data_IF_617340260482
#
_entry.id   IF_617340260482
#
_cell.length_a   1.000
_cell.length_b   1.000
_cell.length_c   1.000
_cell.angle_alpha   90.00
_cell.angle_beta   90.00
_cell.angle_gamma   90.00
#
_symmetry.space_group_name_H-M   'P 1'
#
loop_
_entity.id
_entity.type
_entity.pdbx_description
1 polymer ?
#
# COMPACT_ATOMS: atom_id res chain seq x y z
N UNK A 1 18.19 -5.34 -36.60
CA UNK A 1 19.90 -6.15 -36.30
C UNK A 1 20.06 -7.17 -37.13
N UNK A 2 21.09 -7.58 -37.59
CA UNK A 2 21.77 -8.58 -38.42
C UNK A 2 21.91 -9.72 -37.71
N UNK A 3 21.96 -10.92 -38.38
CA UNK A 3 22.06 -12.62 -37.59
C UNK A 3 23.34 -12.80 -36.77
N UNK A 4 24.65 -11.80 -36.71
CA UNK A 4 25.34 -11.38 -35.76
C UNK A 4 25.32 -10.57 -34.76
N UNK A 5 24.32 -9.65 -34.93
CA UNK A 5 24.72 -9.00 -33.52
C UNK A 5 23.16 -9.13 -32.72
N UNK A 6 22.58 -10.71 -32.90
CA UNK A 6 21.65 -11.29 -31.65
C UNK A 6 22.82 -12.24 -31.31
N UNK A 7 23.81 -12.88 -31.81
CA UNK A 7 24.86 -13.66 -30.97
C UNK A 7 25.16 -13.13 -29.93
N UNK A 8 25.43 -11.84 -29.44
CA UNK A 8 25.77 -11.26 -27.84
C UNK A 8 24.31 -11.03 -26.99
N UNK A 9 23.08 -11.51 -27.29
CA UNK A 9 21.83 -11.51 -26.58
C UNK A 9 21.71 -12.83 -26.16
N UNK A 10 21.54 -12.53 -25.25
CA UNK A 10 21.29 -13.91 -24.18
C UNK A 10 20.00 -14.84 -25.26
N UNK A 11 19.77 -16.66 -25.01
CA UNK A 11 18.58 -16.88 -25.87
C UNK A 11 17.53 -16.53 -25.50
N UNK A 12 16.86 -16.43 -24.25
CA UNK A 12 16.03 -16.11 -23.65
C UNK A 12 15.65 -14.95 -23.83
N UNK A 13 16.25 -14.08 -24.43
CA UNK A 13 15.59 -12.31 -25.31
C UNK A 13 15.49 -12.66 -26.14
N UNK A 14 16.41 -13.57 -27.33
CA UNK A 14 16.33 -13.95 -28.59
C UNK A 14 14.87 -14.30 -29.09
N UNK A 15 14.21 -15.61 -27.95
CA UNK A 15 13.10 -15.97 -28.06
C UNK A 15 11.72 -14.99 -27.96
N UNK A 16 12.52 -14.08 -26.66
CA UNK A 16 10.91 -13.00 -27.52
C UNK A 16 11.07 -11.76 -27.87
N UNK A 17 11.71 -12.17 -28.99
CA UNK A 17 11.74 -10.99 -29.88
C UNK A 17 10.30 -9.81 -30.48
N UNK A 18 9.72 -10.77 -30.96
CA UNK A 18 8.48 -10.10 -31.65
C UNK A 18 7.88 -9.39 -30.13
N UNK A 19 7.85 -9.58 -29.29
CA UNK A 19 7.27 -9.01 -27.67
C UNK A 19 8.10 -7.37 -27.40
N UNK A 20 9.22 -7.48 -27.94
CA UNK A 20 10.39 -6.47 -27.25
C UNK A 20 10.23 -5.50 -28.41
N UNK A 21 10.05 -4.36 -27.76
CA UNK A 21 9.32 -3.04 -28.84
C UNK A 21 10.64 -2.36 -29.01
N UNK A 22 11.68 -2.34 -28.62
CA UNK A 22 13.13 -1.67 -28.87
C UNK A 22 14.55 -2.80 -28.26
N UNK A 23 15.28 -2.61 -28.91
CA UNK A 23 16.36 -3.20 -28.44
C UNK A 23 17.48 -1.85 -28.40
N UNK A 24 18.92 -2.22 -27.10
CA UNK A 24 19.56 -1.29 -26.99
C UNK A 24 20.65 -1.70 -26.79
N UNK A 25 21.68 -1.53 -27.82
CA UNK A 25 23.44 -2.31 -27.89
C UNK A 25 24.20 -1.24 -27.14
N UNK A 26 24.11 -1.69 -26.06
CA UNK A 26 25.48 -0.60 -25.40
C UNK A 26 27.03 -0.96 -25.87
N UNK A 27 26.96 0.54 -26.45
CA UNK A 27 28.47 0.84 -26.69
C UNK A 27 29.56 1.25 -26.17
N UNK A 28 29.42 2.02 -25.12
CA UNK A 28 30.19 2.17 -24.28
C UNK A 28 29.40 2.23 -22.67
N UNK A 29 30.50 2.75 -21.94
CA UNK A 29 30.11 2.95 -20.49
C UNK A 29 31.14 4.28 -19.97
N UNK A 30 30.61 5.31 -19.17
CA UNK A 30 31.50 6.65 -19.43
C UNK A 30 30.73 6.15 -17.59
N UNK A 31 32.22 6.73 -17.22
CA UNK A 31 31.48 6.80 -15.80
C UNK A 31 30.93 8.43 -15.45
N UNK A 32 29.97 8.74 -14.83
CA UNK A 32 29.48 10.25 -14.70
C UNK A 32 28.79 10.41 -13.26
N UNK A 33 29.08 11.58 -12.75
CA UNK A 33 28.26 12.19 -11.70
C UNK A 33 27.16 11.98 -11.20
N UNK A 34 26.61 11.08 -10.40
CA UNK A 34 25.14 10.58 -10.13
C UNK A 34 24.32 12.17 -10.21
N UNK A 35 23.27 12.46 -11.04
CA UNK A 35 22.71 13.07 -10.97
C UNK A 35 20.96 12.94 -10.58
N UNK A 36 20.40 13.41 -9.64
CA UNK A 36 19.41 13.67 -8.80
C UNK A 36 18.09 13.84 -9.85
N UNK A 37 18.57 14.75 -10.82
CA UNK A 37 17.18 14.67 -11.24
C UNK A 37 17.07 14.21 -12.51
N UNK A 38 17.70 13.59 -13.05
CA UNK A 38 18.28 12.54 -13.77
C UNK A 38 17.43 10.96 -13.56
N UNK A 39 17.99 10.96 -12.19
CA UNK A 39 17.58 9.42 -11.83
C UNK A 39 16.22 9.75 -11.41
N UNK A 40 15.77 10.42 -11.02
CA UNK A 40 14.13 10.85 -10.73
C UNK A 40 13.05 10.66 -11.80
N UNK A 41 13.69 11.00 -12.79
CA UNK A 41 13.34 10.83 -14.05
C UNK A 41 12.68 9.92 -14.89
N UNK A 42 13.66 8.39 -14.12
CA UNK A 42 13.21 7.28 -14.44
C UNK A 42 12.24 6.78 -13.76
N UNK A 43 12.07 6.90 -12.47
CA UNK A 43 10.81 6.83 -11.60
C UNK A 43 10.64 5.21 -12.12
N UNK A 44 9.84 4.07 -11.83
CA UNK A 44 9.72 2.52 -12.14
C UNK A 44 10.31 2.36 -13.39
N UNK A 45 10.61 3.26 -14.39
CA UNK A 45 10.49 2.56 -15.72
C UNK A 45 11.94 2.77 -16.18
N UNK A 46 12.40 1.86 -17.12
CA UNK A 46 13.99 2.01 -17.69
C UNK A 46 14.27 2.90 -18.65
N UNK A 47 12.90 3.84 -18.81
CA UNK A 47 13.24 4.46 -19.87
C UNK A 47 12.97 5.96 -19.49
N UNK A 48 13.89 7.09 -19.66
CA UNK A 48 13.37 8.45 -19.87
C UNK A 48 13.21 9.19 -20.74
N UNK A 49 12.18 9.59 -21.51
CA UNK A 49 11.75 10.76 -22.67
C UNK A 49 12.18 11.41 -22.63
N UNK A 50 13.72 11.68 -23.82
CA UNK A 50 14.34 13.01 -23.85
C UNK A 50 12.93 14.44 -24.41
N UNK A 51 11.74 14.26 -24.53
CA UNK A 51 11.19 15.40 -24.76
C UNK A 51 10.46 15.64 -23.78
N UNK A 52 10.99 17.10 -23.60
CA UNK A 52 10.35 17.97 -22.16
C UNK A 52 8.71 17.87 -22.12
N UNK A 53 8.13 17.70 -22.97
CA UNK A 53 6.60 17.41 -22.92
C UNK A 53 5.93 16.28 -22.52
N UNK A 54 6.70 14.96 -22.63
CA UNK A 54 6.60 14.02 -22.38
C UNK A 54 6.25 14.38 -20.28
N UNK A 55 4.92 13.88 -19.90
CA UNK A 55 4.32 13.37 -18.49
C UNK A 55 5.62 12.76 -17.96
N UNK A 56 6.15 13.43 -16.84
CA UNK A 56 6.59 12.28 -15.92
C UNK A 56 6.03 11.67 -14.89
N UNK A 57 5.88 10.84 -14.36
CA UNK A 57 5.56 10.11 -13.39
C UNK A 57 5.62 10.72 -11.77
N UNK A 58 4.69 11.77 -11.54
CA UNK A 58 4.69 12.36 -10.35
C UNK A 58 4.95 11.33 -8.89
N UNK A 59 5.92 11.55 -8.47
CA UNK A 59 6.12 10.78 -6.92
C UNK A 59 5.17 11.77 -5.65
N UNK A 60 4.58 12.94 -6.25
CA UNK A 60 4.14 13.81 -5.21
C UNK A 60 2.87 14.05 -5.88
N UNK A 61 1.66 13.53 -5.08
CA UNK A 61 0.33 13.78 -6.05
C UNK A 61 -0.01 14.95 -5.40
N UNK A 62 -0.91 15.47 -6.07
CA UNK A 62 -1.72 16.87 -5.21
C UNK A 62 -2.21 17.01 -4.22
N UNK A 63 -2.66 17.82 -3.23
CA UNK A 63 -2.86 18.00 -2.05
C UNK A 63 -4.50 17.70 -2.41
N UNK A 64 -4.90 16.87 -1.07
CA UNK A 64 -6.31 16.42 -1.51
C UNK A 64 -7.00 17.07 0.27
N UNK A 65 -8.49 17.93 0.02
CA UNK A 65 -8.59 18.74 1.25
C UNK A 65 -9.58 18.07 2.29
N UNK A 66 -9.39 17.70 3.20
CA UNK A 66 -10.55 16.98 3.96
C UNK A 66 -11.30 17.75 4.99
N UNK A 67 -12.12 18.87 5.07
CA UNK A 67 -12.78 19.43 6.29
C UNK A 67 -12.88 18.68 7.82
N UNK A 68 -12.38 17.93 7.92
CA UNK A 68 -12.57 16.40 8.84
C UNK A 68 -11.01 16.04 9.56
N UNK A 69 -11.06 15.26 10.27
CA UNK A 69 -9.47 15.10 11.08
C UNK A 69 -9.16 13.66 11.27
N UNK A 70 -9.75 12.44 10.86
CA UNK A 70 -9.59 11.67 11.02
C UNK A 70 -9.46 10.63 9.48
N UNK A 71 -8.16 9.42 9.43
CA UNK A 71 -8.60 8.23 8.68
C UNK A 71 -8.89 7.09 8.68
N UNK A 72 -9.63 6.93 8.39
CA UNK A 72 -10.30 4.99 8.14
C UNK A 72 -9.26 4.36 7.72
N UNK A 73 -8.46 3.36 8.30
CA UNK A 73 -7.58 2.62 8.06
C UNK A 73 -8.64 1.36 8.08
N UNK A 74 -8.05 0.55 6.77
CA UNK A 74 -8.64 -1.07 6.42
C UNK A 74 -7.61 -1.43 5.84
N UNK A 75 -7.54 -3.19 5.32
CA UNK A 75 -6.34 -3.57 5.25
C UNK A 75 -7.46 -5.30 4.83
N UNK A 76 -6.77 -5.91 3.73
CA UNK A 76 -7.25 -7.04 3.67
C UNK A 76 -8.73 -7.46 3.73
N UNK A 77 -9.00 -7.07 2.32
CA UNK A 77 -10.49 -6.82 2.14
C UNK A 77 -10.83 -8.05 1.36
N UNK A 78 -10.27 -8.80 0.77
CA UNK A 78 -10.30 -10.13 -0.29
C UNK A 78 -11.46 -10.12 -0.92
N UNK A 79 -12.15 -9.16 -1.28
CA UNK A 79 -13.44 -9.87 -2.53
C UNK A 79 -13.56 -10.68 -3.20
N UNK A 80 -14.35 -11.94 -3.16
CA UNK A 80 -13.66 -13.04 -3.42
C UNK A 80 -14.40 -14.06 -2.90
N UNK A 81 -14.07 -15.01 -2.74
CA UNK A 81 -14.48 -16.96 -2.20
C UNK A 81 -14.27 -16.21 -0.65
N UNK A 82 -12.69 -15.73 -0.64
CA UNK A 82 -12.38 -15.56 0.96
C UNK A 82 -13.34 -13.89 1.67
N UNK A 83 -14.59 -13.65 1.05
CA UNK A 83 -14.80 -12.40 1.73
C UNK A 83 -16.25 -12.66 2.38
N UNK A 84 -15.93 -11.81 3.24
CA UNK A 84 -16.57 -12.38 4.70
C UNK A 84 -18.23 -11.55 4.52
N UNK A 85 -18.25 -10.36 3.85
CA UNK A 85 -19.76 -9.04 3.67
C UNK A 85 -20.47 -9.71 2.69
N UNK A 86 -21.73 -9.20 2.89
CA UNK A 86 -22.19 -9.21 1.68
C UNK A 86 -21.49 -8.08 0.30
N UNK A 87 -22.28 -8.47 -0.87
CA UNK A 87 -21.82 -7.53 -1.79
C UNK A 87 -23.30 -6.09 -1.96
N UNK A 88 -22.72 -4.86 -2.46
CA UNK A 88 -24.16 -4.46 -2.67
C UNK A 88 -25.09 -4.73 -3.62
N UNK A 89 -26.09 -4.53 -3.05
CA UNK A 89 -27.31 -4.91 -3.86
C UNK A 89 -28.09 -6.31 -3.63
N UNK A 90 -26.85 -7.43 -2.48
CA UNK A 90 -26.98 -8.83 -2.55
C UNK A 90 -28.61 -8.67 -1.68
N UNK A 91 -28.96 -9.85 -1.83
CA UNK A 91 -30.16 -10.15 -1.09
C UNK A 91 -29.75 -11.37 0.16
N UNK A 92 -29.58 -11.38 0.80
CA UNK A 92 -29.12 -11.91 2.09
C UNK A 92 -30.35 -13.17 2.23
N UNK A 93 -29.67 -14.54 2.25
CA UNK A 93 -30.53 -15.79 1.97
C UNK A 93 -31.15 -15.58 4.07
N UNK A 94 -32.22 -16.33 3.89
CA UNK A 94 -32.95 -16.52 5.32
C UNK A 94 -32.06 -17.02 5.70
N UNK A 95 -32.07 -16.19 7.24
CA UNK A 95 -30.98 -16.48 8.61
C UNK A 95 -29.79 -16.20 8.26
N UNK A 96 -29.30 -15.51 7.16
CA UNK A 96 -27.95 -14.85 7.24
C UNK A 96 -28.42 -13.68 7.65
N UNK A 97 -27.37 -13.00 8.70
CA UNK A 97 -27.65 -11.82 9.29
C UNK A 97 -26.45 -10.61 9.07
N UNK A 98 -25.37 -10.93 7.77
CA UNK A 98 -24.18 -10.26 7.41
C UNK A 98 -24.99 -8.92 6.65
N UNK A 99 -23.70 -7.89 6.39
CA UNK A 99 -24.54 -6.77 6.12
C UNK A 99 -23.01 -6.39 5.35
N UNK A 100 -23.78 -5.66 4.28
CA UNK A 100 -22.45 -4.95 3.55
C UNK A 100 -21.40 -4.25 4.33
N UNK A 101 -19.96 -4.18 4.11
CA UNK A 101 -18.74 -3.64 4.78
C UNK A 101 -19.61 -2.46 5.08
N UNK A 102 -19.83 -1.36 4.29
CA UNK A 102 -20.55 -0.24 4.69
C UNK A 102 -21.12 -0.33 5.51
N UNK A 103 -22.58 -0.98 5.75
CA UNK A 103 -23.33 -0.90 7.05
C UNK A 103 -22.67 -1.20 7.87
N UNK A 104 -21.80 -2.24 7.74
CA UNK A 104 -20.99 -2.69 9.17
C UNK A 104 -20.13 -1.77 9.77
N UNK A 105 -19.54 -1.04 8.81
CA UNK A 105 -18.62 0.06 9.29
C UNK A 105 -19.38 1.24 9.84
N UNK A 106 -20.49 1.86 9.16
CA UNK A 106 -21.41 2.97 9.57
C UNK A 106 -22.38 2.47 10.82
N UNK A 107 -22.56 1.29 10.91
CA UNK A 107 -22.86 1.14 12.61
C UNK A 107 -22.21 0.77 13.84
N UNK A 108 -20.71 0.52 13.20
CA UNK A 108 -19.95 0.56 14.35
C UNK A 108 -19.32 2.34 14.48
N UNK A 109 -18.42 2.41 13.25
CA UNK A 109 -18.53 4.36 13.48
C UNK A 109 -19.45 5.40 13.97
N UNK A 110 -21.14 4.75 13.70
CA UNK A 110 -21.83 5.39 14.15
C UNK A 110 -21.63 5.40 16.17
N UNK A 111 -21.39 3.73 16.65
CA UNK A 111 -21.39 3.88 18.21
C UNK A 111 -20.06 4.51 18.75
N UNK A 112 -19.41 4.69 18.22
CA UNK A 112 -17.89 5.40 18.76
C UNK A 112 -18.17 6.68 18.18
N UNK A 113 -18.40 7.17 17.61
CA UNK A 113 -18.99 9.15 17.50
C UNK A 113 -18.15 9.00 16.29
N UNK A 114 -17.51 8.46 15.63
CA UNK A 114 -16.33 8.34 14.54
C UNK A 114 -16.92 9.23 13.26
N UNK A 115 -18.17 8.79 12.73
CA UNK A 115 -18.61 8.89 11.84
C UNK A 115 -18.06 10.06 10.44
N UNK A 116 -18.36 11.16 11.44
CA UNK A 116 -18.43 12.62 11.18
C UNK A 116 -16.93 13.18 10.80
N UNK A 117 -16.13 12.63 11.54
CA UNK A 117 -14.63 12.74 11.49
C UNK A 117 -13.66 11.95 10.38
N UNK A 118 -13.97 10.93 9.70
CA UNK A 118 -13.27 10.76 8.70
C UNK A 118 -13.42 11.31 7.51
N UNK A 119 -12.21 11.91 7.63
CA UNK A 119 -11.87 12.63 6.11
C UNK A 119 -11.36 11.99 4.85
N UNK A 120 -10.64 10.59 5.28
CA UNK A 120 -9.73 9.74 4.33
C UNK A 120 -10.48 8.11 4.49
N UNK A 121 -10.06 7.42 3.47
CA UNK A 121 -10.00 6.11 3.62
C UNK A 121 -8.79 5.79 3.33
N UNK A 122 -7.73 5.18 3.83
CA UNK A 122 -6.14 4.63 3.71
C UNK A 122 -6.78 2.82 3.76
N UNK A 123 -6.34 2.35 2.75
CA UNK A 123 -6.37 0.49 2.55
C UNK A 123 -5.28 0.21 2.13
N UNK A 124 -4.33 -0.51 3.06
CA UNK A 124 -3.58 -1.14 3.04
C UNK A 124 -3.40 -2.55 2.12
N UNK A 125 -4.05 -2.65 1.18
CA UNK A 125 -3.86 -3.72 0.15
C UNK A 125 -4.89 -5.18 0.42
N UNK A 126 -4.80 -5.98 -0.62
CA UNK A 126 -5.38 -7.67 -0.40
C UNK A 126 -6.83 -6.78 -0.95
N UNK A 127 -7.11 -5.69 -1.73
CA UNK A 127 -8.71 -5.93 -2.39
C UNK A 127 -9.21 -7.39 -2.69
N UNK A 128 -8.31 -7.99 -3.57
CA UNK A 128 -8.61 -8.77 -4.21
C UNK A 128 -8.36 -10.02 -3.43
N UNK A 129 -8.68 -11.25 -4.19
CA UNK A 129 -8.78 -12.39 -3.26
C UNK A 129 -8.33 -13.42 -4.75
N UNK A 130 -6.86 -13.57 -4.58
CA UNK A 130 -5.92 -13.89 -5.73
C UNK A 130 -5.92 -13.87 -6.68
N UNK A 131 -5.92 -11.98 -6.88
CA UNK A 131 -6.28 -11.68 -8.54
C UNK A 131 -6.88 -11.47 -9.32
N UNK A 132 -8.09 -11.84 -8.70
CA UNK A 132 -9.33 -11.83 -9.41
C UNK A 132 -9.97 -10.37 -9.91
N UNK A 133 -9.28 -10.05 -10.98
CA UNK A 133 -9.80 -8.93 -11.64
C UNK A 133 -10.90 -8.91 -12.90
N UNK A 134 -11.47 -9.71 -12.35
CA UNK A 134 -12.68 -9.59 -13.48
C UNK A 134 -13.54 -8.89 -13.47
N UNK A 135 -14.53 -8.64 -14.62
CA UNK A 135 -15.48 -7.27 -14.50
C UNK A 135 -16.48 -7.27 -13.46
N UNK A 136 -17.06 -8.39 -13.07
CA UNK A 136 -17.91 -8.49 -12.01
C UNK A 136 -16.99 -8.58 -10.37
N UNK A 137 -15.66 -8.68 -10.15
CA UNK A 137 -15.17 -8.56 -8.89
C UNK A 137 -14.70 -6.88 -8.86
N UNK A 138 -14.21 -6.36 -10.16
CA UNK A 138 -13.91 -5.57 -9.92
C UNK A 138 -15.07 -3.68 -9.88
N UNK A 139 -16.05 -4.54 -10.34
CA UNK A 139 -17.72 -3.94 -10.03
C UNK A 139 -18.07 -3.65 -8.71
N UNK A 140 -17.58 -4.92 -8.17
CA UNK A 140 -18.33 -5.29 -6.58
C UNK A 140 -17.85 -4.26 -5.99
N UNK A 141 -16.18 -4.27 -6.30
CA UNK A 141 -15.43 -3.33 -4.93
C UNK A 141 -15.60 -2.16 -5.25
N UNK A 142 -15.92 -1.31 -6.21
CA UNK A 142 -16.13 0.11 -6.77
C UNK A 142 -17.46 0.36 -6.34
N UNK A 143 -18.71 -0.73 -6.15
CA UNK A 143 -19.86 -0.24 -5.63
C UNK A 143 -19.67 -0.25 -3.90
N UNK A 144 -18.64 -0.88 -3.59
CA UNK A 144 -18.66 -0.56 -2.54
C UNK A 144 -18.10 0.60 -1.61
N UNK A 145 -17.00 0.93 -2.53
CA UNK A 145 -16.74 2.14 -2.07
C UNK A 145 -17.11 3.83 -2.77
N UNK A 146 -17.91 3.21 -3.53
CA UNK A 146 -19.01 4.30 -4.15
C UNK A 146 -20.15 4.12 -2.21
N UNK A 147 -20.67 3.32 -2.53
CA UNK A 147 -21.20 3.18 -1.10
C UNK A 147 -20.41 3.81 0.14
N UNK A 148 -19.23 3.59 0.47
CA UNK A 148 -18.88 3.92 1.53
C UNK A 148 -18.38 5.56 1.69
N UNK A 149 -17.97 6.17 0.40
CA UNK A 149 -17.94 7.21 0.23
C UNK A 149 -18.72 8.16 0.74
N UNK A 150 -19.99 7.51 -0.11
CA UNK A 150 -21.27 8.43 0.01
C UNK A 150 -22.13 8.44 1.22
N UNK A 151 -21.71 7.39 1.84
CA UNK A 151 -22.14 7.71 3.27
C UNK A 151 -21.39 7.83 4.43
N UNK A 152 -19.71 8.61 3.96
CA UNK A 152 -19.05 8.96 5.40
C UNK A 152 -19.30 10.45 4.52
N UNK A 153 -19.45 10.71 3.25
CA UNK A 153 -19.51 12.23 2.47
C UNK A 153 -18.48 12.19 2.34
N UNK A 154 -17.42 11.93 1.81
CA UNK A 154 -16.11 11.94 1.47
C UNK A 154 -16.31 11.67 -0.36
N UNK A 155 -15.31 12.50 -1.05
CA UNK A 155 -14.90 11.92 -2.44
C UNK A 155 -13.76 11.07 -2.68
N UNK A 156 -13.29 10.30 -3.83
CA UNK A 156 -13.14 9.32 -4.12
C UNK A 156 -11.47 9.39 -4.41
N UNK A 157 -11.11 11.01 -4.31
CA UNK A 157 -9.59 11.61 -4.26
C UNK A 157 -9.51 11.69 -2.50
N UNK A 158 -10.42 11.10 -1.42
CA UNK A 158 -10.13 10.81 -0.31
C UNK A 158 -10.06 9.34 -0.06
N UNK A 159 -9.66 9.15 -0.96
CA UNK A 159 -8.95 7.69 -0.80
C UNK A 159 -7.55 6.82 -1.07
N UNK A 160 -7.21 6.48 -0.43
CA UNK A 160 -5.70 5.89 -1.00
C UNK A 160 -5.69 4.54 -0.63
N UNK A 161 -4.94 3.95 -1.56
CA UNK A 161 -5.04 2.76 -2.14
C UNK A 161 -3.25 2.08 -2.27
N UNK A 162 -2.86 1.21 -1.30
CA UNK A 162 -1.77 0.39 -1.58
C UNK A 162 -1.55 -1.27 -2.15
N UNK A 163 -1.09 -1.67 -3.18
CA UNK A 163 -1.15 -2.85 -3.58
C UNK A 163 -0.83 -3.78 -2.66
N UNK A 164 -2.33 -5.02 -2.27
CA UNK A 164 -1.32 -5.98 -1.41
C UNK A 164 -0.51 -7.26 -2.36
N UNK A 165 -0.42 -8.31 -2.01
CA UNK A 165 0.32 -9.90 -2.83
C UNK A 165 -0.89 -10.00 -3.66
N UNK A 166 -2.13 -10.28 -3.23
CA UNK A 166 -3.65 -10.72 -3.71
C UNK A 166 -3.98 -9.42 -4.87
N UNK A 167 -3.52 -8.39 -5.08
CA UNK A 167 -4.10 -7.54 -6.33
C UNK A 167 -3.14 -8.04 -7.21
N UNK A 168 -1.64 -8.62 -6.93
CA UNK A 168 -1.28 -8.76 -8.17
C UNK A 168 -1.25 -10.10 -8.70
N UNK A 169 -1.18 -10.36 -10.18
CA UNK A 169 -1.55 -11.42 -11.21
C UNK A 169 -0.38 -12.16 -10.62
N UNK A 170 -0.39 -13.17 -10.14
CA UNK A 170 0.46 -14.29 -10.22
C UNK A 170 0.58 -15.22 -11.02
N UNK A 171 1.99 -16.20 -11.36
CA UNK A 171 2.21 -16.62 -12.19
C UNK A 171 1.51 -18.15 -12.15
N UNK A 172 0.74 -18.71 -13.20
CA UNK A 172 -0.34 -19.99 -12.69
C UNK A 172 0.33 -21.09 -12.12
N UNK A 173 1.91 -21.12 -12.34
CA UNK A 173 2.37 -22.18 -11.98
C UNK A 173 4.09 -22.09 -11.61
N UNK A 174 4.27 -21.89 -10.16
CA UNK A 174 6.13 -21.44 -9.82
C UNK A 174 6.84 -22.28 -9.85
N UNK A 175 6.20 -23.82 -10.39
CA UNK A 175 7.62 -25.12 -10.24
C UNK A 175 7.55 -25.28 -11.39
N UNK A 176 7.04 -24.51 -12.64
CA UNK A 176 7.74 -24.51 -13.65
C UNK A 176 8.49 -23.79 -14.73
N UNK A 177 8.07 -22.47 -13.79
CA UNK A 177 8.50 -21.37 -14.29
C UNK A 177 10.35 -20.85 -14.25
N UNK A 178 11.17 -21.02 -15.15
CA UNK A 178 12.71 -20.40 -15.19
C UNK A 178 12.48 -18.86 -14.98
N UNK A 179 13.25 -18.70 -13.63
CA UNK A 179 13.21 -17.24 -13.20
C UNK A 179 13.81 -16.02 -13.73
N UNK A 180 14.25 -16.89 -14.80
CA UNK A 180 15.54 -15.97 -15.71
C UNK A 180 14.32 -15.37 -16.83
N UNK A 181 13.70 -16.44 -17.09
CA UNK A 181 12.44 -16.05 -17.78
C UNK A 181 11.42 -15.01 -17.51
N UNK A 182 11.21 -15.29 -16.04
CA UNK A 182 10.07 -14.84 -15.45
C UNK A 182 10.55 -12.95 -15.40
N UNK A 183 11.79 -12.91 -14.86
CA UNK A 183 12.36 -11.61 -14.61
C UNK A 183 12.06 -10.57 -15.79
N UNK A 184 12.50 -11.57 -17.30
CA UNK A 184 12.63 -10.63 -18.02
C UNK A 184 11.16 -10.61 -18.84
N UNK A 185 10.13 -11.45 -18.52
CA UNK A 185 8.66 -11.06 -18.99
C UNK A 185 8.42 -10.12 -18.18
N UNK A 186 8.30 -10.03 -16.88
CA UNK A 186 7.94 -9.26 -15.52
C UNK A 186 8.55 -7.76 -15.97
N UNK A 187 9.82 -7.74 -16.01
CA UNK A 187 9.96 -6.07 -16.52
C UNK A 187 9.81 -6.10 -17.73
N UNK A 188 9.49 -6.12 -18.93
CA UNK A 188 9.43 -6.14 -20.08
C UNK A 188 7.55 -6.05 -20.31
N UNK A 189 6.80 -6.20 -19.37
CA UNK A 189 5.16 -5.72 -19.55
C UNK A 189 4.77 -5.02 -18.61
N UNK A 190 5.01 -5.33 -16.75
CA UNK A 190 4.35 -4.55 -16.12
C UNK A 190 2.93 -5.28 -16.25
N UNK A 191 2.45 -6.39 -16.61
CA UNK A 191 1.21 -6.59 -16.84
C UNK A 191 0.87 -7.19 -15.47
N UNK A 192 1.29 -7.47 -14.69
CA UNK A 192 1.59 -8.21 -13.36
C UNK A 192 0.33 -7.34 -12.09
N UNK A 193 0.81 -6.07 -12.31
CA UNK A 193 0.14 -5.08 -11.83
C UNK A 193 -0.36 -3.88 -12.51
N UNK A 194 -0.75 -4.29 -14.25
CA UNK A 194 -1.67 -3.06 -14.85
C UNK A 194 -3.04 -3.25 -14.35
N UNK A 195 -4.12 -4.55 -13.91
CA UNK A 195 -5.05 -4.88 -13.66
C UNK A 195 -5.34 -3.61 -12.69
N UNK A 196 -4.92 -3.57 -11.08
CA UNK A 196 -4.65 -2.77 -10.03
C UNK A 196 -4.39 -1.74 -10.41
N UNK A 197 -3.58 -1.11 -11.55
CA UNK A 197 -2.97 0.01 -11.84
C UNK A 197 -4.64 0.61 -12.79
N UNK A 198 -5.15 0.01 -13.57
CA UNK A 198 -6.49 0.33 -13.84
C UNK A 198 -7.48 0.69 -13.17
N UNK A 199 -7.79 -0.34 -11.73
CA UNK A 199 -8.66 -0.23 -10.38
C UNK A 199 -8.07 0.65 -10.04
N UNK A 200 -7.43 1.25 -9.67
CA UNK A 200 -6.68 2.88 -9.21
C UNK A 200 -6.84 3.99 -9.85
N UNK A 201 -7.22 3.92 -11.04
CA UNK A 201 -7.76 4.94 -12.25
C UNK A 201 -9.27 5.08 -11.78
N UNK A 202 -9.44 3.77 -11.93
CA UNK A 202 -11.69 3.97 -11.59
C UNK A 202 -11.45 4.58 -9.94
N UNK A 203 -10.98 3.89 -8.87
CA UNK A 203 -11.09 4.09 -7.50
C UNK A 203 -10.74 5.37 -7.19
N UNK A 204 -9.95 6.01 -7.33
CA UNK A 204 -8.96 7.25 -6.61
C UNK A 204 -8.81 8.02 -7.97
N UNK A 205 -9.24 7.91 -9.00
CA UNK A 205 -8.51 9.01 -10.60
C UNK A 205 -6.76 9.09 -10.44
N UNK A 206 -6.22 8.13 -10.06
CA UNK A 206 -4.62 8.24 -10.28
C UNK A 206 -4.37 7.40 -11.28
N UNK A 207 -3.58 7.91 -12.50
CA UNK A 207 -3.61 7.48 -13.75
C UNK A 207 -2.91 6.22 -13.68
N UNK A 208 -3.61 5.12 -14.51
CA UNK A 208 -2.43 3.68 -14.30
C UNK A 208 -0.86 3.84 -14.38
N UNK A 209 -0.49 4.99 -15.45
CA UNK A 209 0.96 4.94 -16.06
C UNK A 209 1.66 5.74 -14.79
N UNK A 210 0.99 6.29 -13.90
CA UNK A 210 1.60 6.97 -12.16
C UNK A 210 2.00 5.56 -11.49
N UNK A 211 3.77 6.14 -11.09
CA UNK A 211 4.12 5.10 -9.96
C UNK A 211 3.03 4.74 -8.49
N UNK A 212 3.36 3.32 -8.55
CA UNK A 212 2.51 3.01 -7.31
C UNK A 212 3.39 3.46 -6.21
N UNK A 213 4.50 4.07 -6.21
CA UNK A 213 5.95 4.49 -5.10
C UNK A 213 5.55 5.89 -4.87
N UNK A 214 4.84 6.56 -4.23
CA UNK A 214 4.54 8.05 -4.32
C UNK A 214 4.04 8.64 -2.89
N UNK A 215 4.16 9.87 -2.73
CA UNK A 215 3.20 10.74 -1.62
C UNK A 215 2.46 11.33 -1.63
N UNK A 216 1.35 11.27 -1.07
CA UNK A 216 0.01 11.78 -1.12
C UNK A 216 -0.05 12.93 -0.03
N UNK A 217 -0.36 13.86 -0.10
CA UNK A 217 -0.54 15.27 0.76
C UNK A 217 -2.24 15.15 0.86
N UNK A 218 -2.68 15.50 2.26
CA UNK A 218 -3.95 15.60 2.74
C UNK A 218 -3.60 16.73 3.73
N UNK A 219 -4.88 17.45 3.46
CA UNK A 219 -4.95 18.86 4.26
C UNK A 219 -6.41 17.97 5.15
N UNK A 220 -6.02 17.85 6.91
CA UNK A 220 -7.29 17.21 7.43
C UNK A 220 -7.34 18.31 9.01
N UNK A 221 -8.49 18.89 8.18
CA UNK A 221 -8.58 20.05 9.29
C UNK A 221 -7.33 21.25 8.88
N UNK A 222 -6.92 21.49 10.54
CA UNK A 222 -6.12 22.28 10.89
C UNK A 222 -4.42 21.84 10.58
N UNK A 223 -4.39 20.12 9.82
CA UNK A 223 -3.04 19.70 10.10
C UNK A 223 -3.33 19.08 8.65
N UNK A 224 -1.91 19.18 7.91
CA UNK A 224 -1.50 17.85 7.04
C UNK A 224 -1.00 16.78 7.52
N UNK A 225 -1.30 15.72 6.57
CA UNK A 225 -0.47 14.42 6.73
C UNK A 225 -0.31 14.24 5.51
N UNK A 226 1.07 13.90 5.25
CA UNK A 226 1.86 13.30 3.91
C UNK A 226 1.47 11.96 4.15
N UNK A 227 1.63 11.07 3.23
CA UNK A 227 1.55 9.47 3.82
C UNK A 227 2.70 9.16 2.02
N UNK A 228 3.67 8.72 2.62
CA UNK A 228 4.27 7.51 1.58
C UNK A 228 3.80 6.45 1.36
N UNK A 229 2.95 5.93 0.23
CA UNK A 229 2.07 4.82 -0.26
C UNK A 229 3.33 4.08 -1.06
N UNK A 230 3.82 2.98 -0.32
CA UNK A 230 4.79 2.00 -0.92
C UNK A 230 4.10 0.60 -1.55
N UNK A 231 4.44 0.24 -2.67
CA UNK A 231 4.10 -0.88 -3.31
C UNK A 231 5.32 -1.78 -3.11
N UNK A 232 5.10 -2.72 -1.85
CA UNK A 232 5.66 -3.78 -1.44
C UNK A 232 5.36 -4.92 -1.97
N UNK A 233 4.98 -5.24 -3.27
CA UNK A 233 4.69 -6.25 -3.98
C UNK A 233 5.53 -6.54 -5.33
N UNK A 234 6.47 -5.80 -5.23
CA UNK A 234 7.60 -6.25 -6.28
C UNK A 234 8.30 -7.35 -5.90
N UNK A 235 8.61 -8.22 -5.47
CA UNK A 235 8.98 -9.66 -5.51
C UNK A 235 7.77 -10.17 -6.44
N UNK A 236 8.18 -10.55 -7.78
CA UNK A 236 7.10 -11.09 -8.91
C UNK A 236 7.30 -12.76 -9.03
N UNK A 237 6.39 -13.24 -8.68
CA UNK A 237 6.04 -14.93 -9.26
C UNK A 237 6.94 -15.43 -8.66
N UNK A 238 7.54 -15.59 -7.99
CA UNK A 238 8.01 -17.28 -7.76
C UNK A 238 7.49 -17.42 -6.27
N UNK A 239 7.72 -18.52 -5.29
CA UNK A 239 7.62 -18.93 -4.19
C UNK A 239 7.71 -17.99 -2.92
N UNK A 240 8.58 -16.94 -3.25
CA UNK A 240 8.58 -15.51 -2.45
C UNK A 240 7.37 -14.65 -2.62
N UNK A 241 6.39 -14.68 -3.53
CA UNK A 241 5.82 -13.65 -3.39
C UNK A 241 4.94 -13.37 -1.99
N UNK A 242 4.80 -14.09 -1.30
CA UNK A 242 4.82 -13.77 0.43
C UNK A 242 5.82 -12.70 0.83
N UNK A 243 6.84 -12.56 0.70
CA UNK A 243 7.50 -11.74 1.24
C UNK A 243 7.40 -10.15 0.18
N UNK A 244 7.38 -9.33 1.36
CA UNK A 244 7.45 -7.79 0.57
C UNK A 244 8.61 -7.05 0.28
N UNK A 245 9.30 -6.32 -0.65
CA UNK A 245 10.13 -5.46 -1.04
C UNK A 245 9.70 -4.33 -1.66
N UNK A 246 10.47 -2.85 -1.55
CA UNK A 246 9.65 -1.79 -2.05
C UNK A 246 11.06 -1.36 -3.08
N UNK A 247 12.14 -1.94 -2.86
CA UNK A 247 13.22 -1.60 -3.93
C UNK A 247 13.50 -0.02 -3.91
N UNK A 248 14.22 -0.11 -4.68
CA UNK A 248 14.95 1.35 -4.68
C UNK A 248 13.96 2.82 -4.68
N UNK A 249 12.75 2.49 -6.16
CA UNK A 249 11.88 3.18 -5.84
C UNK A 249 10.64 3.48 -4.83
N UNK A 250 10.74 2.64 -3.86
CA UNK A 250 10.12 2.72 -2.81
C UNK A 250 10.84 3.69 -1.44
N UNK A 251 12.13 3.63 -1.51
CA UNK A 251 12.99 4.49 -0.94
C UNK A 251 13.15 5.96 -1.26
N UNK A 252 13.02 5.81 -2.99
CA UNK A 252 13.36 7.40 -3.71
C UNK A 252 12.16 7.74 -3.40
N UNK A 253 10.48 7.61 -2.98
CA UNK A 253 8.84 7.79 -2.23
C UNK A 253 9.25 8.56 -1.26
N UNK A 254 10.08 8.01 -0.27
CA UNK A 254 10.30 7.89 1.45
C UNK A 254 11.60 9.48 1.01
N UNK A 255 12.51 9.19 0.52
CA UNK A 255 13.66 10.49 0.70
C UNK A 255 12.44 11.65 -0.51
N UNK A 256 11.26 11.43 -0.88
CA UNK A 256 10.26 12.52 -1.58
C UNK A 256 9.91 12.82 -0.40
N UNK A 257 9.03 12.29 0.43
CA UNK A 257 8.09 12.34 1.20
C UNK A 257 9.41 13.05 2.67
N UNK A 258 10.31 12.80 2.68
CA UNK A 258 11.36 13.42 3.46
C UNK A 258 11.51 15.08 3.17
N UNK A 259 11.85 15.28 2.09
CA UNK A 259 12.30 16.43 1.32
C UNK A 259 10.76 17.44 1.06
N UNK A 260 9.29 16.83 1.33
CA UNK A 260 8.59 17.81 1.39
C UNK A 260 8.59 18.77 2.79
N UNK A 261 8.23 20.12 2.09
CA UNK A 261 8.06 20.97 2.91
C UNK A 261 6.88 21.14 3.80
N UNK A 262 6.97 21.43 4.89
CA UNK A 262 6.17 21.52 6.13
C UNK A 262 5.93 23.38 6.54
N UNK A 263 4.43 23.47 6.05
CA UNK A 263 3.82 24.81 5.87
C UNK A 263 2.96 24.68 7.61
N UNK A 264 2.58 23.86 8.03
CA UNK A 264 1.53 23.57 8.83
C UNK A 264 2.09 22.66 9.84
N UNK A 265 1.05 22.19 11.09
CA UNK A 265 1.17 20.93 12.00
C UNK A 265 1.27 20.06 10.89
N UNK A 266 2.38 18.96 10.34
CA UNK A 266 1.79 17.76 9.64
C UNK A 266 2.31 16.29 10.54
N UNK A 267 1.54 15.49 9.79
CA UNK A 267 2.12 13.90 10.06
C UNK A 267 2.91 13.37 9.44
N UNK A 268 4.00 12.64 9.48
CA UNK A 268 4.28 11.81 8.10
C UNK A 268 4.04 10.45 8.11
N UNK A 269 3.71 9.74 7.61
CA UNK A 269 2.75 8.39 7.39
C UNK A 269 3.76 7.48 6.44
N UNK A 270 3.78 6.12 6.49
CA UNK A 270 4.13 5.67 5.65
C UNK A 270 2.95 4.09 5.78
N UNK A 271 2.53 4.40 4.50
CA UNK A 271 1.89 2.93 4.11
C UNK A 271 2.44 1.81 2.59
N UNK A 272 2.22 0.48 3.56
CA UNK A 272 2.94 -0.57 2.83
C UNK A 272 1.92 -1.71 2.82
N UNK A 273 1.72 -3.12 2.37
CA UNK A 273 1.26 -4.16 2.97
C UNK A 273 1.58 -5.20 3.30
N UNK A 274 2.90 -5.24 3.08
CA UNK A 274 3.67 -6.46 3.79
C UNK A 274 4.47 -6.09 5.36
N UNK A 275 4.24 -6.62 6.04
CA UNK A 275 4.57 -6.65 7.50
C UNK A 275 6.32 -5.81 7.33
N UNK A 276 6.82 -5.06 8.65
CA UNK A 276 8.08 -4.45 8.54
C UNK A 276 8.57 -5.57 10.31
N UNK A 277 8.05 -5.48 10.76
CA UNK A 277 7.98 -6.78 12.00
C UNK A 277 7.16 -7.57 12.41
N UNK A 278 7.85 -9.02 13.42
CA UNK A 278 6.67 -9.57 13.62
C UNK A 278 5.16 -9.20 14.34
N UNK A 279 4.56 -9.79 13.48
CA UNK A 279 3.34 -9.80 14.21
C UNK A 279 2.72 -10.51 14.96
N UNK A 280 3.02 -11.67 15.32
CA UNK A 280 3.24 -13.23 15.63
C UNK A 280 4.18 -12.80 16.95
N UNK A 281 3.78 -13.41 18.09
CA UNK A 281 4.50 -13.89 19.25
C UNK A 281 4.76 -15.57 19.27
N UNK A 282 4.00 -15.94 17.80
CA UNK A 282 4.91 -17.40 17.77
C UNK A 282 4.42 -17.58 16.47
N UNK A 283 5.65 -17.43 15.08
CA UNK A 283 4.94 -17.36 13.56
C UNK A 283 4.81 -19.14 13.67
N UNK A 284 3.60 -19.11 12.78
CA UNK A 284 3.28 -20.99 12.55
C UNK A 284 3.88 -20.88 11.21
N UNK A 285 5.11 -22.28 11.58
CA UNK A 285 5.63 -22.55 10.57
C UNK A 285 5.07 -23.45 9.61
N UNK A 286 5.07 -22.60 8.41
CA UNK A 286 4.12 -23.28 7.08
C UNK A 286 5.06 -23.58 5.89
N UNK A 287 4.59 -24.12 4.94
CA UNK A 287 5.79 -24.18 3.69
C UNK A 287 6.20 -22.69 2.81
N UNK A 288 5.33 -21.28 2.99
CA UNK A 288 5.43 -20.23 3.00
C UNK A 288 6.39 -19.24 4.00
N UNK A 289 7.46 -19.84 5.10
CA UNK A 289 7.78 -19.48 6.31
C UNK A 289 7.02 -18.24 6.55
N UNK A 290 8.01 -17.64 7.32
CA UNK A 290 7.88 -16.55 8.13
C UNK A 290 7.67 -14.88 7.16
N UNK A 291 6.54 -14.40 6.58
CA UNK A 291 6.17 -13.53 5.87
C UNK A 291 6.58 -12.25 5.97
N UNK A 292 7.96 -11.48 6.03
CA UNK A 292 8.35 -9.93 5.94
C UNK A 292 8.92 -9.36 4.73
N UNK A 293 9.04 -8.07 5.33
CA UNK A 293 10.03 -7.50 3.98
C UNK A 293 11.04 -7.80 3.93
N UNK A 294 11.84 -7.99 2.92
CA UNK A 294 13.30 -8.69 2.88
C UNK A 294 14.42 -7.39 3.26
N UNK A 295 13.87 -6.56 2.73
CA UNK A 295 14.48 -5.05 3.12
C UNK A 295 14.17 -4.13 4.27
N UNK A 296 13.16 -4.96 4.99
CA UNK A 296 12.69 -4.19 6.17
C UNK A 296 13.52 -3.62 6.88
N UNK A 297 14.70 -3.59 7.66
CA UNK A 297 15.47 -2.89 8.07
C UNK A 297 15.99 -1.67 7.21
N UNK A 298 15.80 -1.57 5.99
CA UNK A 298 16.37 -0.53 5.02
C UNK A 298 15.28 0.25 4.64
N UNK A 299 13.99 -0.06 4.66
CA UNK A 299 12.87 1.11 4.78
C UNK A 299 12.65 1.40 6.44
N UNK A 300 13.23 0.33 7.15
CA UNK A 300 12.76 1.38 8.19
C UNK A 300 13.87 2.63 8.58
N UNK A 301 15.50 2.45 8.10
CA UNK A 301 16.12 3.34 8.33
C UNK A 301 15.40 4.68 7.65
N UNK A 302 14.98 4.38 6.15
CA UNK A 302 14.76 5.33 5.49
C UNK A 302 13.87 6.31 5.55
N UNK A 303 12.24 5.81 6.45
CA UNK A 303 11.28 5.73 6.93
C UNK A 303 11.75 6.70 8.28
N UNK A 304 12.58 6.57 8.84
CA UNK A 304 13.50 7.38 10.14
C UNK A 304 13.65 8.36 9.75
N UNK A 305 14.84 8.80 8.35
CA UNK A 305 15.58 9.82 7.95
C UNK A 305 14.62 10.66 7.84
N UNK A 306 13.59 9.92 6.76
CA UNK A 306 12.03 10.80 6.43
C UNK A 306 11.42 11.52 7.31
N UNK A 307 11.47 11.43 8.33
CA UNK A 307 10.99 11.65 9.53
C UNK A 307 9.18 11.12 9.77
N UNK A 308 9.20 9.65 9.12
CA UNK A 308 7.94 9.20 9.03
C UNK A 308 7.44 8.87 10.97
N UNK A 309 6.59 8.93 11.10
CA UNK A 309 5.99 8.98 12.81
C UNK A 309 5.33 7.15 12.92
N UNK A 310 4.88 6.97 11.86
CA UNK A 310 3.43 6.07 12.26
C UNK A 310 4.10 5.19 10.74
N UNK A 311 4.09 4.11 10.60
CA UNK A 311 3.76 2.84 9.45
C UNK A 311 2.94 2.21 9.98
N UNK A 312 1.62 1.98 8.74
CA UNK A 312 0.20 1.28 8.54
C UNK A 312 0.85 -0.20 7.54
N UNK A 313 -0.08 -1.46 8.10
CA UNK A 313 0.53 -1.87 6.78
C UNK A 313 -1.05 -3.57 7.30
N UNK A 314 -0.79 -4.47 6.34
CA UNK A 314 -1.81 -4.95 6.68
C UNK A 314 -0.86 -7.18 6.21
N UNK A 315 -1.68 -7.64 5.66
CA UNK A 315 -0.82 -8.85 5.07
C UNK A 315 -1.28 -10.49 5.94
N UNK A 316 -0.62 -10.58 7.33
CA UNK A 316 -1.44 -11.66 7.70
C UNK A 316 -2.36 -11.56 8.70
N UNK A 317 -3.34 -10.66 7.87
CA UNK A 317 -4.67 -10.44 9.06
C UNK A 317 -4.60 -10.45 10.23
N UNK A 318 -3.44 -10.12 11.42
CA UNK A 318 -2.90 -9.77 12.37
C UNK A 318 -3.13 -8.38 12.95
N UNK A 319 -3.76 -7.66 13.72
CA UNK A 319 -3.56 -6.87 14.51
C UNK A 319 -2.94 -6.18 15.55
N UNK A 320 -1.73 -5.98 15.47
CA UNK A 320 -0.74 -5.19 16.17
C UNK A 320 -0.23 -3.84 15.82
N UNK A 321 -0.02 -3.22 17.47
CA UNK A 321 0.43 -1.73 17.49
C UNK A 321 1.60 -1.98 17.95
N UNK A 322 3.15 -1.59 17.53
CA UNK A 322 4.57 -1.52 17.99
C UNK A 322 5.07 -0.54 17.96
N UNK A 323 5.88 -0.20 19.01
CA UNK A 323 6.83 0.68 18.48
C UNK A 323 8.03 0.64 18.49
N UNK A 324 9.37 0.97 17.25
CA UNK A 324 10.18 0.25 16.86
C UNK A 324 11.21 1.37 16.86
N UNK A 325 12.33 0.96 17.87
CA UNK A 325 13.67 2.40 17.98
C UNK A 325 14.89 1.14 17.98
N UNK A 326 15.39 1.65 17.37
CA UNK A 326 17.13 1.39 17.01
C UNK A 326 18.39 2.03 17.70
N UNK A 327 19.33 0.93 18.17
CA UNK A 327 20.04 1.89 19.07
C UNK A 327 21.26 2.32 18.25
N UNK A 328 21.93 3.69 18.02
CA UNK A 328 23.05 4.60 17.18
C UNK A 328 24.17 3.70 17.46
N UNK A 329 24.73 3.43 16.78
CA UNK A 329 26.32 2.75 16.44
C UNK A 329 27.18 3.59 16.38
N UNK A 330 28.23 3.47 16.64
CA UNK A 330 29.55 4.27 16.39
C UNK A 330 29.20 6.00 16.21
N UNK A 331 27.86 6.03 17.86
CA UNK A 331 28.29 8.10 17.52
C UNK A 331 27.32 8.49 16.87
N UNK A 332 27.04 7.58 16.06
CA UNK A 332 25.65 8.35 14.68
C UNK A 332 24.66 8.71 15.67
N UNK A 333 23.52 9.92 15.08
CA UNK A 333 22.65 10.67 15.75
C UNK A 333 21.49 9.72 15.77
N UNK A 334 20.90 9.46 17.03
CA UNK A 334 19.97 8.71 17.45
C UNK A 334 18.63 8.97 16.41
N UNK A 335 17.90 8.11 15.80
CA UNK A 335 17.08 8.37 15.47
C UNK A 335 15.43 7.97 15.94
N UNK A 336 14.89 8.87 15.38
CA UNK A 336 12.95 8.70 16.27
C UNK A 336 12.66 7.23 16.12
N UNK A 337 12.21 6.71 16.62
CA UNK A 337 10.83 5.80 16.93
C UNK A 337 9.73 6.12 16.22
N UNK A 338 9.42 4.75 15.59
CA UNK A 338 8.54 4.69 14.59
C UNK A 338 7.43 3.78 15.65
N UNK A 339 5.77 4.62 15.40
CA UNK A 339 5.07 3.16 15.39
C UNK A 339 4.35 2.46 14.43
N UNK A 340 4.12 1.11 14.37
CA UNK A 340 3.98 -0.18 13.81
C UNK A 340 2.63 -0.11 13.44
N UNK A 341 1.64 -0.09 12.77
CA UNK A 341 0.72 -0.43 13.36
C UNK A 341 -0.06 -1.58 12.42
N UNK A 342 -0.36 -2.84 12.50
CA UNK A 342 -0.68 -3.85 11.55
C UNK A 342 -2.23 -3.52 12.01
N UNK A 343 -3.15 -3.13 10.78
CA UNK A 343 -4.32 -3.42 10.71
C UNK A 343 -5.41 -5.00 11.32
N UNK A 344 -4.46 -6.27 10.52
CA UNK A 344 -5.12 -7.07 10.22
C UNK A 344 -6.45 -7.28 9.43
N UNK A 345 -7.08 -8.06 9.10
CA UNK A 345 -7.96 -8.19 7.97
C UNK A 345 -9.42 -7.29 8.19
N UNK A 346 -9.61 -6.59 7.40
CA UNK A 346 -10.97 -5.78 7.26
C UNK A 346 -12.25 -6.78 6.75
N UNK A 347 -11.93 -7.82 5.68
CA UNK A 347 -13.18 -8.00 5.03
C UNK A 347 -13.14 -9.59 4.88
N UNK A 348 -11.84 -10.57 5.55
CA UNK A 348 -11.38 -11.79 5.53
C UNK A 348 -12.37 -12.82 6.15
N UNK A 349 -13.11 -13.87 5.77
CA UNK A 349 -14.35 -14.84 6.22
C UNK A 349 -13.36 -15.19 7.54
N UNK A 350 -14.24 -15.57 8.26
CA UNK A 350 -13.71 -16.57 9.51
C UNK A 350 -12.29 -17.77 9.39
N UNK A 351 -12.68 -18.07 8.46
CA UNK A 351 -12.12 -19.80 7.86
C UNK A 351 -10.26 -19.11 7.57
N UNK A 352 -10.48 -18.34 7.01
CA UNK A 352 -9.43 -17.10 6.36
C UNK A 352 -8.34 -16.96 7.43
N UNK A 353 -8.98 -16.25 8.63
CA UNK A 353 -8.36 -15.68 9.81
C UNK A 353 -7.39 -16.62 10.57
N UNK A 354 -6.03 -16.29 10.94
CA UNK A 354 -5.46 -17.08 12.11
C UNK A 354 -5.96 -16.97 13.50
N UNK A 355 -6.09 -18.58 13.62
CA UNK A 355 -6.92 -18.40 15.14
C UNK A 355 -7.91 -18.29 15.52
N UNK A 356 -8.23 -16.96 16.49
CA UNK A 356 -9.15 -16.22 16.77
C UNK A 356 -9.65 -15.35 16.54
N UNK A 357 -8.79 -14.80 15.82
CA UNK A 357 -9.04 -13.28 15.24
C UNK A 357 -9.94 -12.63 14.66
N UNK A 358 -10.36 -11.66 14.63
CA UNK A 358 -11.54 -11.23 13.84
C UNK A 358 -11.38 -10.13 12.90
N UNK A 359 -12.14 -9.88 11.85
CA UNK A 359 -12.05 -8.51 11.07
C UNK A 359 -11.97 -7.58 12.40
N UNK A 360 -10.89 -6.79 11.60
CA UNK A 360 -10.67 -5.02 12.29
C UNK A 360 -10.65 -4.02 11.22
N UNK A 361 -10.80 -2.88 11.90
CA UNK A 361 -10.42 -1.48 11.28
C UNK A 361 -9.66 -0.68 12.29
N UNK A 362 -8.72 0.47 11.92
CA UNK A 362 -8.22 1.25 12.76
C UNK A 362 -9.21 2.74 12.39
N UNK A 363 -8.96 3.93 13.21
CA UNK A 363 -9.23 5.12 13.01
C UNK A 363 -8.16 5.96 13.65
N UNK A 364 -7.42 6.52 12.76
CA UNK A 364 -6.41 7.62 13.31
C UNK A 364 -7.09 9.12 13.42
N UNK A 365 -7.29 9.90 14.78
CA UNK A 365 -7.28 10.94 14.85
C UNK A 365 -6.42 11.51 14.97
N UNK A 366 -6.43 13.07 13.92
CA UNK A 366 -5.81 13.96 14.05
C UNK A 366 -5.67 15.12 14.74
N UNK A 367 -5.01 15.98 15.46
CA UNK A 367 -5.10 17.52 15.92
C UNK A 367 -3.68 18.10 15.96
N UNK A 368 -3.35 19.19 15.79
CA UNK A 368 -2.49 20.25 15.93
C UNK A 368 -1.12 19.46 16.90
N UNK A 369 -2.12 18.73 18.15
CA UNK A 369 -0.98 18.05 19.59
C UNK A 369 -0.88 16.81 19.23
N UNK A 370 -1.65 16.11 18.72
CA UNK A 370 -1.92 15.05 19.01
C UNK A 370 -2.20 13.56 18.11
N UNK A 371 -2.23 11.98 17.90
CA UNK A 371 -2.51 11.61 16.83
C UNK A 371 -3.52 10.19 18.24
N UNK A 372 -4.59 10.26 17.92
CA UNK A 372 -5.23 9.13 18.44
C UNK A 372 -5.50 7.70 17.81
N UNK A 373 -5.52 6.68 18.39
CA UNK A 373 -5.38 5.29 17.35
C UNK A 373 -6.95 5.09 18.68
N UNK A 374 -7.67 4.72 17.60
CA UNK A 374 -8.79 3.83 17.91
C UNK A 374 -8.64 2.61 17.10
N UNK A 375 -8.65 1.13 17.44
CA UNK A 375 -8.56 -0.13 16.94
C UNK A 375 -10.11 -0.68 17.45
N UNK A 376 -10.61 -1.43 16.24
CA UNK A 376 -11.95 -2.13 16.85
C UNK A 376 -12.23 -3.45 15.97
N UNK A 377 -12.77 -4.32 16.33
CA UNK A 377 -13.31 -5.29 15.82
C UNK A 377 -14.64 -5.16 14.90
N UNK A 378 -14.67 -5.58 13.23
CA UNK A 378 -15.58 -5.13 12.74
C UNK A 378 -16.40 -6.61 12.49
N UNK A 379 -17.71 -6.75 12.83
CA UNK A 379 -18.39 -7.76 12.73
C UNK A 379 -19.44 -7.34 10.89
N UNK A 380 -19.42 -8.58 10.69
CA UNK A 380 -19.99 -8.83 9.39
C UNK A 380 -21.29 -8.87 9.35
N UNK A 381 -22.11 -9.36 11.05
CA UNK A 381 -23.63 -9.22 11.76
C UNK A 381 -23.79 -7.87 11.58
N UNK A 382 -22.99 -6.70 12.01
CA UNK A 382 -23.60 -5.20 12.09
C UNK A 382 -23.53 -5.35 13.45
N UNK A 383 -22.97 -6.04 14.47
CA UNK A 383 -23.63 -5.68 15.94
C UNK A 383 -22.06 -5.12 16.36
N UNK A 384 -22.59 -4.58 17.81
CA UNK A 384 -20.86 -3.69 18.20
C UNK A 384 -19.65 -5.43 18.64
N UNK A 385 -18.74 -4.87 17.79
CA UNK A 385 -17.42 -5.32 18.16
C UNK A 385 -16.56 -5.13 19.24
N UNK A 386 -16.21 -5.59 19.79
CA UNK A 386 -15.00 -5.38 20.79
C UNK A 386 -13.37 -4.31 20.35
N UNK A 387 -13.52 -3.43 21.54
CA UNK A 387 -12.22 -2.71 21.71
C UNK A 387 -11.19 -3.25 21.40
N UNK A 388 -10.37 -3.17 20.45
CA UNK A 388 -8.83 -3.43 20.66
C UNK A 388 -8.01 -2.75 21.32
N UNK A 389 -7.54 -1.75 20.87
CA UNK A 389 -6.83 -0.41 21.34
C UNK A 389 -7.69 1.10 21.22
N UNK A 390 -7.33 1.87 22.48
CA UNK A 390 -7.85 3.06 22.18
C UNK A 390 -7.18 3.92 23.21
N UNK A 391 -6.37 4.87 22.15
CA UNK A 391 -5.09 5.15 22.90
C UNK A 391 -4.58 6.54 22.16
N UNK A 392 -3.57 7.62 22.91
CA UNK A 392 -2.69 8.60 22.10
C UNK A 392 -1.51 7.95 21.67
N UNK A 393 -1.01 7.87 20.51
CA UNK A 393 0.52 7.32 20.34
C UNK A 393 1.09 8.63 20.64
N UNK A 394 2.77 8.13 21.30
CA UNK A 394 3.48 9.49 21.71
C UNK A 394 3.76 9.82 20.41
N UNK A 395 3.11 10.85 19.47
CA UNK A 395 3.41 10.98 18.35
C UNK A 395 2.48 12.97 18.33
N UNK A 396 3.86 13.74 17.85
CA UNK A 396 3.40 14.92 17.90
C UNK A 396 3.19 15.69 16.30
N UNK A 397 2.68 15.86 15.85
CA UNK A 397 2.85 16.82 14.72
C UNK A 397 4.06 17.82 14.29
N UNK A 398 4.89 17.32 13.69
CA UNK A 398 6.04 18.16 13.02
C UNK A 398 6.10 19.42 12.77
N UNK A 399 5.78 20.43 13.48
CA UNK A 399 6.25 21.80 13.14
C UNK A 399 7.09 22.97 12.37
N UNK A 400 6.51 23.56 11.40
CA UNK A 400 6.67 24.55 10.60
C UNK A 400 8.35 24.68 11.26
N UNK A 401 9.83 25.12 10.59
CA UNK A 401 10.75 25.40 11.42
C UNK A 401 10.71 26.83 11.61
N UNK A 402 10.77 27.76 12.73
CA UNK A 402 11.10 29.09 13.14
C UNK A 402 11.63 29.05 11.69
N UNK A 403 11.09 30.26 10.82
CA UNK A 403 12.20 31.08 9.70
C UNK A 403 13.38 32.20 10.37
#
# INVERSE_FOLDING_TARGET
MGGDELAAVPSYYVDERDRIFGWFKLVEIQACEYLDEVANRFGDHTLVPLDRRAHQPDRVAGTTRANRSAILHLSDLHFGPDYDFLLQGETPAVGNTKKTLTEALMDDLGRIGAKNDIGTILVTGDFTTKGDWSQARRSSILAEFASLTKALGIERDQIVAVPGNHDIVRAMDPSSVDPAKLAVSNQATYEHELQYRVFCEELIGRSWRETLNYVRRLQLGDVDVLIGVLNSCTIVQTEWSEYGYIGESGIDALRELGAERIDRPTFKIMALHHHLLPVTSVATLNKKGITLSVDAPRILDAAQQAGVQLAVHGHEHMPRVVKYDNQSLAGAPQQPAIYVVSNGSSGVSPVRLPGNERNTYCVFRLSDKEMHLTMRELRADGKAGSSLFSGDLEISPIRPKAA
#
